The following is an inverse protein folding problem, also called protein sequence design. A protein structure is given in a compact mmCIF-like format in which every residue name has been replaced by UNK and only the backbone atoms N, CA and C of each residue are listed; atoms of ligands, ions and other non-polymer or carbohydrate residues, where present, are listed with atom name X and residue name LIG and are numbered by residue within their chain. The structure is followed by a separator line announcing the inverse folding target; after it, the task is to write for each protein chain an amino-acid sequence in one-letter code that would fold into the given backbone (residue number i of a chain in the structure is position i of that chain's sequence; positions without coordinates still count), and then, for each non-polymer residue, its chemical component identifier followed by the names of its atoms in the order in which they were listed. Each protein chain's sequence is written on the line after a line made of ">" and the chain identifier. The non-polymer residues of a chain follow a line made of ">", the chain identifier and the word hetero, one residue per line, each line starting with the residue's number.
data_IF_948101419594
#
_entry.id   IF_948101419594
#
_cell.length_a   1.000
_cell.length_b   1.000
_cell.length_c   1.000
_cell.angle_alpha   90.00
_cell.angle_beta   90.00
_cell.angle_gamma   90.00
#
_symmetry.space_group_name_H-M   'P 1'
#
loop_
_entity.id
_entity.type
_entity.pdbx_description
1 polymer ?
#
# COMPACT_ATOMS: atom_id res chain seq x y z
N UNK A 1 -50.43 -71.73 -42.93
CA UNK A 1 -49.55 -71.29 -41.48
C UNK A 1 -48.97 -70.21 -41.86
N UNK A 2 -48.45 -69.39 -41.11
CA UNK A 2 -46.94 -68.37 -41.24
C UNK A 2 -46.46 -67.76 -42.33
N UNK A 3 -46.74 -66.15 -42.17
CA UNK A 3 -46.24 -65.42 -42.69
C UNK A 3 -45.00 -65.22 -43.31
N UNK A 4 -44.23 -65.27 -44.55
CA UNK A 4 -43.86 -64.05 -45.67
C UNK A 4 -43.00 -63.14 -45.25
N UNK A 5 -42.03 -62.43 -45.28
CA UNK A 5 -40.78 -61.89 -46.74
C UNK A 5 -39.71 -61.62 -46.49
N UNK A 6 -38.86 -62.56 -47.60
CA UNK A 6 -38.70 -61.83 -49.28
C UNK A 6 -37.86 -60.71 -48.91
N UNK A 7 -36.36 -60.76 -49.62
CA UNK A 7 -35.71 -59.93 -50.38
C UNK A 7 -36.08 -58.71 -51.11
N UNK A 8 -35.36 -58.01 -51.13
CA UNK A 8 -34.45 -58.14 -52.76
C UNK A 8 -32.96 -56.31 -52.07
N UNK A 9 -32.58 -56.33 -53.24
CA UNK A 9 -31.03 -56.28 -53.32
C UNK A 9 -31.32 -54.46 -54.29
N UNK A 10 -30.28 -53.57 -53.33
CA UNK A 10 -29.97 -52.73 -53.82
C UNK A 10 -29.84 -51.79 -55.47
N UNK A 11 -29.94 -50.39 -55.52
CA UNK A 11 -29.34 -50.03 -56.55
C UNK A 11 -29.69 -48.43 -56.25
N UNK A 12 -27.99 -48.14 -55.84
CA UNK A 12 -27.66 -46.81 -55.79
C UNK A 12 -28.00 -45.26 -56.81
N UNK A 13 -29.05 -44.44 -56.24
CA UNK A 13 -29.64 -43.43 -57.10
C UNK A 13 -28.24 -42.14 -56.28
N UNK A 14 -28.01 -41.35 -56.98
CA UNK A 14 -27.52 -40.54 -56.80
C UNK A 14 -28.46 -38.96 -56.81
N UNK A 15 -28.47 -38.38 -55.91
CA UNK A 15 -29.43 -36.88 -55.76
C UNK A 15 -29.02 -36.10 -55.57
N UNK A 16 -28.32 -35.22 -56.63
CA UNK A 16 -27.62 -33.90 -55.71
C UNK A 16 -28.56 -32.58 -55.41
N UNK A 17 -28.75 -32.48 -53.97
CA UNK A 17 -29.47 -31.73 -53.12
C UNK A 17 -29.06 -30.58 -52.83
N UNK A 18 -29.19 -29.80 -54.01
CA UNK A 18 -29.40 -28.03 -53.65
C UNK A 18 -30.16 -27.80 -52.77
N UNK A 19 -29.02 -27.40 -51.30
CA UNK A 19 -29.78 -26.63 -50.06
C UNK A 19 -29.59 -25.35 -50.46
N UNK A 20 -30.93 -24.52 -49.80
CA UNK A 20 -31.10 -23.13 -49.51
C UNK A 20 -29.71 -22.33 -48.49
N UNK A 21 -29.05 -21.46 -49.10
CA UNK A 21 -28.46 -20.85 -47.74
C UNK A 21 -28.94 -20.16 -47.16
N UNK A 22 -29.04 -20.88 -45.91
CA UNK A 22 -29.55 -19.78 -44.59
C UNK A 22 -28.14 -18.55 -44.45
N UNK A 23 -28.82 -17.75 -44.69
CA UNK A 23 -27.52 -16.79 -43.85
C UNK A 23 -27.89 -16.34 -42.09
N UNK A 24 -27.07 -16.84 -41.44
CA UNK A 24 -27.39 -16.54 -40.14
C UNK A 24 -26.73 -15.61 -40.40
N UNK A 25 -27.57 -14.32 -39.76
CA UNK A 25 -26.95 -13.01 -39.61
C UNK A 25 -26.74 -12.90 -37.61
N UNK A 26 -25.37 -12.81 -37.89
CA UNK A 26 -24.54 -12.70 -36.91
C UNK A 26 -24.60 -11.52 -35.93
N UNK A 27 -25.80 -11.09 -35.23
CA UNK A 27 -26.57 -9.90 -33.91
C UNK A 27 -24.36 -9.42 -33.88
N UNK A 28 -23.70 -8.60 -33.78
CA UNK A 28 -23.00 -7.97 -32.99
C UNK A 28 -22.97 -7.88 -31.74
N UNK A 29 -22.38 -9.22 -30.68
CA UNK A 29 -22.78 -8.97 -29.60
C UNK A 29 -21.87 -7.76 -28.99
N UNK A 30 -23.10 -6.51 -28.46
CA UNK A 30 -22.39 -5.33 -28.06
C UNK A 30 -21.86 -5.58 -26.80
N UNK A 31 -20.55 -4.95 -26.69
CA UNK A 31 -19.27 -5.16 -25.35
C UNK A 31 -20.12 -5.24 -24.14
N UNK A 32 -19.87 -6.22 -23.74
CA UNK A 32 -20.04 -6.74 -22.02
C UNK A 32 -19.57 -5.84 -21.34
N UNK A 33 -19.87 -4.22 -21.13
CA UNK A 33 -19.56 -3.35 -19.88
C UNK A 33 -18.91 -4.20 -19.01
N UNK A 34 -17.72 -4.39 -18.54
CA UNK A 34 -17.51 -4.75 -17.61
C UNK A 34 -17.61 -4.06 -16.38
N UNK A 35 -18.72 -4.46 -15.41
CA UNK A 35 -18.85 -3.63 -13.99
C UNK A 35 -17.79 -3.00 -13.96
N UNK A 36 -17.04 -1.99 -14.11
CA UNK A 36 -15.84 -1.39 -13.30
C UNK A 36 -15.96 -1.59 -11.90
N UNK A 37 -15.46 -2.81 -11.09
CA UNK A 37 -15.44 -2.52 -9.86
C UNK A 37 -14.80 -1.59 -9.33
N UNK A 38 -15.19 -0.84 -8.12
CA UNK A 38 -14.86 0.64 -7.84
C UNK A 38 -13.33 0.64 -7.53
N UNK A 39 -13.16 1.42 -7.85
CA UNK A 39 -11.59 1.93 -8.08
C UNK A 39 -11.68 2.43 -6.48
N UNK A 40 -11.20 1.52 -5.50
CA UNK A 40 -10.59 2.11 -4.37
C UNK A 40 -8.70 1.63 -3.87
N UNK A 41 -8.64 2.42 -3.11
CA UNK A 41 -7.75 2.55 -2.35
C UNK A 41 -6.49 3.31 -2.58
N UNK A 42 -4.95 2.73 -2.26
CA UNK A 42 -3.95 3.63 -2.20
C UNK A 42 -3.09 4.19 -3.44
N UNK A 43 -3.64 5.42 -3.84
CA UNK A 43 -2.95 6.16 -4.53
C UNK A 43 -1.40 6.40 -4.24
N UNK A 44 -0.12 6.02 -5.19
CA UNK A 44 1.42 6.83 -4.15
C UNK A 44 1.81 7.49 -4.92
N UNK A 45 2.55 8.64 -4.20
CA UNK A 45 3.75 9.57 -4.55
C UNK A 45 4.94 9.17 -5.93
N UNK A 46 4.51 9.18 -7.03
CA UNK A 46 5.25 9.06 -8.10
C UNK A 46 5.08 7.81 -8.64
N UNK A 47 4.12 7.01 -8.00
CA UNK A 47 3.27 5.50 -8.61
C UNK A 47 2.22 5.76 -9.60
N UNK A 48 2.56 4.87 -10.68
CA UNK A 48 0.81 4.85 -11.43
C UNK A 48 -0.41 4.08 -11.38
N UNK A 49 0.41 3.24 -10.89
CA UNK A 49 -0.62 1.97 -10.08
C UNK A 49 -1.26 2.22 -9.28
N UNK A 50 -2.63 2.12 -9.01
CA UNK A 50 -3.29 2.43 -7.93
C UNK A 50 -3.05 0.75 -6.84
N UNK A 51 -3.02 0.87 -5.58
CA UNK A 51 -3.02 -0.42 -4.91
C UNK A 51 -1.42 -1.04 -5.18
N UNK A 52 -0.50 -0.52 -5.28
CA UNK A 52 0.78 -0.64 -5.76
C UNK A 52 1.67 0.47 -4.98
N UNK A 53 2.64 -0.60 -4.27
CA UNK A 53 3.43 0.50 -3.34
C UNK A 53 4.74 0.23 -3.35
N UNK A 54 5.65 0.90 -4.06
CA UNK A 54 6.93 0.07 -4.04
C UNK A 54 8.32 1.66 -2.95
N UNK A 55 8.06 0.75 -1.74
CA UNK A 55 9.36 1.81 -1.15
C UNK A 55 10.72 1.56 -1.45
N UNK A 56 10.72 2.92 -1.48
CA UNK A 56 12.80 3.07 -1.96
C UNK A 56 13.40 2.23 -0.80
N UNK A 57 14.66 2.36 -1.37
CA UNK A 57 15.57 1.10 -0.97
C UNK A 57 16.60 2.50 -0.68
N UNK A 58 17.49 2.58 0.19
CA UNK A 58 18.58 3.67 0.84
C UNK A 58 19.47 2.93 1.49
N UNK A 59 20.94 3.72 0.88
CA UNK A 59 22.21 3.83 1.97
C UNK A 59 22.79 4.72 2.20
N UNK A 60 23.06 5.05 3.76
CA UNK A 60 23.90 6.11 4.07
C UNK A 60 25.19 5.91 3.27
N UNK A 61 25.94 7.18 2.61
CA UNK A 61 27.44 7.41 2.49
C UNK A 61 27.57 8.87 2.64
N UNK A 62 28.98 8.95 2.60
CA UNK A 62 29.45 10.09 3.10
C UNK A 62 30.39 10.48 4.45
N UNK A 63 30.49 11.11 5.13
CA UNK A 63 30.80 11.20 6.56
C UNK A 63 30.57 9.93 7.79
N UNK A 64 29.68 9.75 7.63
CA UNK A 64 28.47 8.42 8.30
C UNK A 64 27.83 7.46 7.73
N UNK A 65 28.59 6.79 6.88
CA UNK A 65 28.47 5.71 5.99
C UNK A 65 27.86 4.65 7.15
N UNK A 66 26.71 3.69 6.55
CA UNK A 66 26.16 2.56 6.55
C UNK A 66 26.37 1.41 6.03
N UNK A 67 26.60 0.43 6.65
CA UNK A 67 26.27 -0.69 5.67
C UNK A 67 25.19 -1.67 5.37
N UNK A 68 24.36 -0.94 6.04
CA UNK A 68 22.93 -1.48 6.31
C UNK A 68 21.85 -1.05 4.79
N UNK A 69 20.89 -1.32 4.23
CA UNK A 69 20.13 -1.00 3.73
C UNK A 69 18.55 -1.02 4.34
N UNK A 70 18.22 0.45 4.28
CA UNK A 70 17.06 0.96 4.82
C UNK A 70 16.29 1.06 4.08
N UNK A 71 14.73 0.29 4.92
CA UNK A 71 13.57 0.89 3.66
C UNK A 71 13.32 2.57 4.15
N UNK A 72 12.85 2.95 3.09
CA UNK A 72 12.36 4.41 3.36
C UNK A 72 10.94 4.14 3.38
N UNK A 73 10.25 5.57 3.29
CA UNK A 73 8.93 6.12 3.44
C UNK A 73 8.23 6.16 1.62
N UNK A 74 7.05 6.21 1.50
CA UNK A 74 6.09 6.76 0.43
C UNK A 74 5.57 7.53 1.37
N UNK A 75 4.66 8.56 0.18
CA UNK A 75 3.65 9.33 0.50
C UNK A 75 2.72 8.58 -0.13
N UNK A 76 1.26 8.30 0.31
CA UNK A 76 -0.33 8.30 -0.16
C UNK A 76 -1.39 8.79 -0.32
N UNK A 77 -2.34 8.55 -1.44
CA UNK A 77 -3.26 9.21 -0.69
C UNK A 77 -4.41 7.96 -0.92
N UNK A 78 -5.53 8.15 -0.10
CA UNK A 78 -6.55 7.16 -0.43
C UNK A 78 -7.53 7.86 -1.46
N UNK A 79 -8.09 7.38 -2.45
CA UNK A 79 -9.07 7.51 -3.48
C UNK A 79 -10.38 6.14 -3.03
N UNK A 80 -11.07 6.63 -3.57
CA UNK A 80 -12.49 5.68 -3.75
C UNK A 80 -13.72 6.70 -4.49
N UNK A 81 -13.75 5.61 -6.04
CA UNK A 81 -14.14 6.34 -7.17
C UNK A 81 -16.07 6.21 -6.62
N UNK A 82 -16.49 5.82 -5.56
CA UNK A 82 -17.78 5.45 -5.29
C UNK A 82 -18.03 6.81 -4.38
N UNK A 83 -17.16 7.25 -2.99
CA UNK A 83 -17.27 8.45 -2.68
C UNK A 83 -15.96 9.62 -2.64
N UNK A 84 -16.59 10.28 -3.39
CA UNK A 84 -15.51 11.70 -3.76
C UNK A 84 -15.03 12.30 -1.87
N UNK A 85 -14.23 13.27 -2.15
CA UNK A 85 -14.10 13.71 -0.95
C UNK A 85 -15.29 14.91 -0.99
N UNK A 86 -15.37 15.21 0.12
CA UNK A 86 -16.45 16.00 0.27
C UNK A 86 -16.63 16.71 1.76
N UNK A 87 -16.62 17.95 2.07
CA UNK A 87 -16.56 18.99 3.00
C UNK A 87 -16.81 17.67 4.33
N UNK A 88 -16.07 17.95 5.67
CA UNK A 88 -16.48 17.06 6.49
C UNK A 88 -16.37 15.49 6.30
N UNK A 89 -15.64 15.22 5.53
CA UNK A 89 -15.48 13.94 5.52
C UNK A 89 -14.18 13.46 5.80
N UNK A 90 -13.66 12.43 6.61
CA UNK A 90 -12.76 11.76 6.83
C UNK A 90 -12.58 10.39 6.32
N UNK A 91 -11.28 9.62 6.03
CA UNK A 91 -11.25 8.21 5.92
C UNK A 91 -10.64 7.86 7.05
N UNK A 92 -10.73 6.59 6.93
CA UNK A 92 -10.02 5.79 8.39
C UNK A 92 -9.69 4.67 7.55
N UNK A 93 -8.61 4.01 7.41
CA UNK A 93 -7.92 3.30 6.88
C UNK A 93 -7.46 2.20 7.93
N UNK A 94 -7.65 1.01 7.90
CA UNK A 94 -6.78 -0.37 8.68
C UNK A 94 -6.25 -1.08 8.22
N UNK A 95 -4.85 -1.71 8.54
CA UNK A 95 -4.47 -2.73 8.03
C UNK A 95 -4.73 -3.88 8.77
N UNK A 96 -5.51 -4.94 8.38
CA UNK A 96 -5.80 -6.28 8.35
C UNK A 96 -5.18 -6.85 8.66
N UNK A 97 -4.31 -7.14 7.94
CA UNK A 97 -3.27 -8.24 7.62
C UNK A 97 -2.84 -9.29 7.86
N UNK A 98 -2.88 -10.58 7.73
CA UNK A 98 -2.19 -11.74 8.64
C UNK A 98 -0.95 -10.91 9.07
N UNK A 99 -0.45 -11.50 9.93
CA UNK A 99 1.04 -11.24 10.47
C UNK A 99 1.10 -9.64 11.27
N UNK A 100 -0.02 -8.70 11.10
CA UNK A 100 0.13 -7.63 11.89
C UNK A 100 -0.05 -7.54 13.32
N UNK A 101 0.41 -6.86 14.23
CA UNK A 101 -0.30 -6.98 15.61
C UNK A 101 -1.87 -7.41 16.11
N UNK A 102 -2.15 -8.49 16.36
CA UNK A 102 -3.51 -8.38 16.47
C UNK A 102 -4.30 -7.11 17.54
N UNK A 103 -3.81 -6.53 18.35
CA UNK A 103 -4.16 -5.77 19.70
C UNK A 103 -3.87 -4.61 19.32
N UNK A 104 -3.50 -4.15 18.07
CA UNK A 104 -3.09 -2.99 17.32
C UNK A 104 -3.11 -2.84 16.07
N UNK A 105 -3.62 -3.17 15.37
CA UNK A 105 -4.07 -3.47 13.53
C UNK A 105 -3.30 -1.55 13.58
N UNK A 106 -2.47 -1.15 12.76
CA UNK A 106 -1.98 0.29 11.71
C UNK A 106 -2.99 0.80 11.19
N UNK A 107 -3.44 2.06 11.68
CA UNK A 107 -4.51 2.71 11.34
C UNK A 107 -3.59 4.13 10.51
N UNK A 108 -4.46 4.50 10.16
CA UNK A 108 -4.63 5.73 9.54
C UNK A 108 -6.16 6.65 9.49
N UNK A 109 -6.01 7.93 10.10
CA UNK A 109 -7.33 8.65 9.61
C UNK A 109 -6.62 9.91 9.25
N UNK A 110 -7.77 10.14 8.16
CA UNK A 110 -7.32 11.50 6.84
C UNK A 110 -8.21 12.16 6.69
N UNK A 111 -8.05 13.33 7.06
CA UNK A 111 -8.99 14.35 6.12
C UNK A 111 -9.29 14.09 4.86
N UNK A 112 -10.99 13.87 4.48
CA UNK A 112 -10.72 13.27 3.14
C UNK A 112 -12.13 14.55 3.00
N UNK A 113 -11.83 15.77 2.96
CA UNK A 113 -12.89 17.05 2.92
C UNK A 113 -12.41 18.02 1.63
N UNK A 114 -11.74 17.41 0.37
CA UNK A 114 -11.16 18.38 -0.60
C UNK A 114 -10.32 17.79 -1.24
N UNK A 115 -10.39 18.16 -2.63
CA UNK A 115 -9.31 18.02 -3.57
C UNK A 115 -9.66 16.54 -4.47
N UNK A 116 -8.99 15.70 -4.74
CA UNK A 116 -9.51 14.19 -5.66
C UNK A 116 -9.09 13.06 -4.56
N UNK A 117 -8.52 13.25 -3.37
CA UNK A 117 -8.03 12.32 -2.82
C UNK A 117 -7.88 12.83 -0.95
N UNK A 118 -7.59 12.08 -0.31
CA UNK A 118 -7.31 12.17 1.42
C UNK A 118 -6.17 12.93 1.29
N UNK A 119 -6.36 13.58 2.90
CA UNK A 119 -4.82 14.15 3.05
C UNK A 119 -4.01 13.11 3.16
N UNK A 120 -2.77 13.46 2.68
CA UNK A 120 -1.47 12.35 2.68
C UNK A 120 -1.38 11.33 3.95
N UNK A 121 -0.88 10.05 3.52
CA UNK A 121 0.01 9.54 4.71
C UNK A 121 1.15 9.13 4.29
N UNK A 122 2.25 8.75 5.20
CA UNK A 122 3.68 8.53 4.85
C UNK A 122 3.19 6.43 5.09
N UNK A 123 3.40 5.72 4.34
CA UNK A 123 4.06 4.37 4.29
C UNK A 123 5.04 3.67 4.52
N UNK A 124 5.03 2.67 5.26
CA UNK A 124 6.19 2.10 5.52
C UNK A 124 6.46 0.83 5.97
N UNK A 125 7.61 -0.01 6.18
CA UNK A 125 7.18 -1.60 5.97
C UNK A 125 7.58 -2.05 7.77
N UNK A 126 6.81 -2.53 7.78
CA UNK A 126 6.65 -3.35 9.32
C UNK A 126 5.76 -3.70 9.86
N UNK A 127 4.89 -4.33 10.99
CA UNK A 127 4.35 -5.48 11.72
C UNK A 127 3.57 -4.63 12.42
N UNK A 128 4.04 -3.43 12.91
CA UNK A 128 2.98 -2.79 14.54
C UNK A 128 2.82 -1.46 14.26
N UNK A 129 1.89 -0.79 14.84
CA UNK A 129 1.35 0.17 14.53
C UNK A 129 2.49 1.50 15.18
N UNK A 130 3.02 2.43 14.40
CA UNK A 130 4.03 3.72 14.68
C UNK A 130 2.77 4.88 14.64
N UNK A 131 2.61 5.64 15.98
CA UNK A 131 1.81 6.70 15.11
C UNK A 131 2.18 7.53 14.07
N UNK A 132 3.26 8.08 13.66
CA UNK A 132 2.87 9.02 12.70
C UNK A 132 3.31 8.20 11.41
N UNK A 133 3.24 6.81 11.59
CA UNK A 133 3.48 6.12 9.83
C UNK A 133 2.30 4.93 9.73
N UNK A 134 1.98 4.88 8.55
CA UNK A 134 1.24 3.82 8.32
C UNK A 134 1.96 2.41 7.81
N UNK A 135 1.90 1.31 8.46
CA UNK A 135 2.61 0.31 7.96
C UNK A 135 2.24 -0.89 7.51
N UNK A 136 2.80 -1.34 6.81
CA UNK A 136 2.60 -2.26 5.49
C UNK A 136 3.34 -3.15 5.93
N UNK A 137 3.46 -4.69 5.76
CA UNK A 137 4.12 -5.53 5.55
C UNK A 137 4.65 -5.87 3.96
N UNK A 138 5.88 -6.69 3.94
CA UNK A 138 6.40 -7.44 2.55
C UNK A 138 4.84 -7.86 1.37
N UNK A 139 4.70 -8.20 0.33
CA UNK A 139 3.60 -8.52 -0.50
C UNK A 139 2.06 -8.32 -0.42
N UNK A 140 0.87 -9.12 -0.46
CA UNK A 140 -0.19 -8.52 -0.15
C UNK A 140 -0.55 -7.77 1.37
N UNK A 141 -1.73 -6.80 1.23
CA UNK A 141 -2.10 -6.50 2.15
C UNK A 141 -3.19 -5.94 1.82
N UNK A 142 -4.10 -6.54 3.25
CA UNK A 142 -5.47 -6.31 3.30
C UNK A 142 -5.78 -4.93 4.36
N UNK A 143 -7.22 -4.12 3.50
CA UNK A 143 -7.40 -3.27 4.32
C UNK A 143 -8.93 -3.30 4.51
N UNK A 144 -9.02 -2.52 5.68
CA UNK A 144 -10.73 -2.02 5.83
C UNK A 144 -10.62 -0.53 5.84
N UNK A 145 -11.61 0.28 5.32
CA UNK A 145 -11.77 1.44 5.23
C UNK A 145 -13.21 1.63 5.78
N UNK A 146 -13.38 3.10 6.58
CA UNK A 146 -14.38 3.65 6.59
C UNK A 146 -14.39 5.32 6.00
N UNK A 147 -15.48 5.61 5.70
CA UNK A 147 -15.59 6.80 4.72
C UNK A 147 -16.48 7.73 6.11
N UNK A 148 -16.36 8.93 6.70
CA UNK A 148 -16.97 9.30 7.45
C UNK A 148 -17.07 10.50 7.05
N UNK A 149 -18.95 11.08 7.58
CA UNK A 149 -19.19 12.54 7.51
C UNK A 149 -19.41 12.93 8.52
N UNK A 150 -19.18 13.69 9.46
CA UNK A 150 -19.27 14.50 10.92
C UNK A 150 -19.11 12.75 11.69
N UNK A 151 -20.24 12.51 12.09
CA UNK A 151 -20.04 11.12 13.15
C UNK A 151 -20.69 9.91 12.96
N UNK A 152 -21.38 9.46 11.23
CA UNK A 152 -21.81 9.27 10.48
C UNK A 152 -21.00 8.38 9.38
N UNK A 153 -20.77 6.86 9.64
CA UNK A 153 -20.39 6.15 8.11
C UNK A 153 -21.01 6.26 7.39
N UNK A 154 -20.60 7.33 6.28
CA UNK A 154 -21.42 6.85 4.93
C UNK A 154 -21.06 5.58 3.65
N UNK A 155 -19.25 5.04 3.99
CA UNK A 155 -19.21 4.12 3.34
C UNK A 155 -18.33 3.10 3.62
N UNK A 156 -17.86 1.64 3.69
CA UNK A 156 -17.51 1.12 4.65
C UNK A 156 -17.12 -0.20 3.11
N UNK A 157 -15.37 -0.54 2.94
CA UNK A 157 -15.40 -1.26 2.36
C UNK A 157 -14.09 -1.99 2.82
N UNK A 158 -13.16 -2.54 1.77
CA UNK A 158 -12.27 -3.27 1.76
C UNK A 158 -11.21 -3.55 0.56
N UNK A 159 -10.10 -3.15 0.63
CA UNK A 159 -9.07 -3.23 -0.36
C UNK A 159 -7.77 -4.06 -0.29
N UNK A 160 -7.34 -4.40 -1.15
CA UNK A 160 -5.92 -4.88 -1.01
C UNK A 160 -4.75 -4.63 -1.78
N UNK A 161 -3.48 -4.07 -1.05
CA UNK A 161 -2.35 -3.49 -2.16
C UNK A 161 -1.30 -3.94 -1.68
N UNK A 162 -0.23 -4.43 -3.10
CA UNK A 162 0.62 -5.18 -3.22
C UNK A 162 2.14 -4.24 -2.84
N UNK A 163 2.28 -5.09 -2.07
CA UNK A 163 3.65 -4.04 -1.51
C UNK A 163 5.10 -4.38 -2.04
N UNK A 164 5.86 -3.57 -2.52
CA UNK A 164 7.43 -4.26 -2.94
C UNK A 164 8.40 -3.24 -2.47
N UNK A 165 9.78 -4.05 -2.47
CA UNK A 165 10.76 -2.48 -2.51
C UNK A 165 11.43 -2.40 -3.40
N UNK A 166 11.86 -1.09 -3.91
CA UNK A 166 12.97 -0.83 -4.94
C UNK A 166 13.69 -1.84 -5.43
N UNK A 167 13.75 -2.32 -6.87
CA UNK A 167 15.19 -3.10 -6.96
C UNK A 167 16.29 -2.14 -7.16
N UNK A 168 16.36 -1.03 -6.79
CA UNK A 168 17.25 -0.20 -6.89
C UNK A 168 17.81 0.63 -5.77
N UNK A 169 19.27 0.90 -5.05
CA UNK A 169 19.25 1.15 -3.85
C UNK A 169 19.85 2.81 -3.90
N UNK A 170 18.87 3.67 -3.34
CA UNK A 170 19.54 5.06 -3.74
C UNK A 170 20.41 5.45 -2.61
N UNK A 171 21.83 6.07 -3.06
CA UNK A 171 22.77 6.80 -1.84
C UNK A 171 22.15 8.19 -1.31
N UNK A 172 22.05 8.28 -0.08
CA UNK A 172 21.96 9.03 0.19
C UNK A 172 23.11 10.11 1.23
N UNK A 173 23.70 10.93 1.49
CA UNK A 173 24.59 11.49 2.39
C UNK A 173 23.94 11.53 3.82
N UNK A 174 24.99 11.32 4.57
CA UNK A 174 24.68 11.26 5.67
C UNK A 174 26.30 12.13 6.57
N UNK A 175 25.80 13.35 7.37
CA UNK A 175 26.58 14.09 7.72
C UNK A 175 26.64 14.05 9.40
N UNK A 176 28.06 14.34 9.68
CA UNK A 176 28.00 13.82 11.23
C UNK A 176 27.53 15.19 11.85
N UNK A 177 26.92 15.78 12.96
CA UNK A 177 25.82 16.35 13.45
C UNK A 177 27.41 16.92 14.61
N UNK A 178 26.89 18.15 14.98
CA UNK A 178 28.44 18.85 16.00
C UNK A 178 27.21 18.87 17.31
N UNK A 179 27.97 18.29 18.50
CA UNK A 179 27.79 18.01 19.87
C UNK A 179 28.04 18.48 20.50
N UNK A 180 27.41 19.10 21.69
CA UNK A 180 28.30 19.08 23.28
C UNK A 180 28.70 18.47 23.68
N UNK A 181 29.74 17.47 24.49
CA UNK A 181 30.21 16.73 24.88
C UNK A 181 31.06 17.07 26.10
N UNK A 182 31.21 17.31 26.54
CA UNK A 182 31.28 17.68 28.22
C UNK A 182 31.85 16.41 29.22
N UNK A 183 32.78 16.47 30.14
CA UNK A 183 33.10 15.77 31.64
C UNK A 183 32.89 17.12 32.35
N UNK A 184 32.39 16.75 34.11
CA UNK A 184 32.77 17.54 35.42
C UNK A 184 34.10 17.34 35.36
N UNK A 185 35.14 18.47 35.28
CA UNK A 185 36.17 18.29 35.57
C UNK A 185 36.57 18.68 37.18
N UNK A 186 35.75 19.18 37.49
CA UNK A 186 35.65 19.48 39.17
C UNK A 186 34.27 19.05 39.85
N UNK A 187 34.25 18.14 40.94
CA UNK A 187 32.68 17.59 41.64
C UNK A 187 32.90 18.61 43.11
N UNK A 188 31.74 19.07 42.67
CA UNK A 188 31.05 20.02 44.32
C UNK A 188 31.03 18.71 45.39
N UNK A 189 31.10 19.43 46.38
CA UNK A 189 30.35 18.62 47.85
C UNK A 189 28.92 19.27 47.40
N UNK A 190 27.48 18.97 47.49
CA UNK A 190 26.64 19.44 47.77
C UNK A 190 26.48 18.99 48.88
N UNK A 191 25.37 20.00 49.84
CA UNK A 191 24.55 19.96 50.90
C UNK A 191 23.28 18.66 50.76
N UNK A 192 23.38 18.08 51.55
CA UNK A 192 22.70 16.57 51.54
C UNK A 192 22.96 15.45 50.37
N UNK A 193 24.25 15.35 49.79
CA UNK A 193 25.29 13.95 49.04
C UNK A 193 24.69 13.96 48.12
N UNK A 194 24.45 14.67 47.37
CA UNK A 194 23.86 15.10 45.30
C UNK A 194 25.20 15.48 45.10
N UNK A 195 26.24 14.79 44.13
CA UNK A 195 27.62 15.90 43.58
C UNK A 195 26.74 16.66 42.64
N UNK A 196 27.31 17.81 42.73
CA UNK A 196 27.32 18.40 41.54
C UNK A 196 28.58 19.01 40.95
N UNK A 197 28.55 19.33 40.22
CA UNK A 197 29.51 19.90 38.68
C UNK A 197 29.56 20.92 39.53
N UNK A 198 30.88 21.18 39.84
CA UNK A 198 31.41 23.09 39.88
C UNK A 198 31.70 23.31 39.06
N UNK A 199 32.28 22.64 38.05
CA UNK A 199 33.46 22.83 36.68
C UNK A 199 32.95 22.02 35.56
N UNK A 200 32.02 22.17 34.63
CA UNK A 200 31.50 21.69 33.56
C UNK A 200 32.74 21.61 32.24
N UNK A 201 33.53 20.80 31.69
CA UNK A 201 34.36 21.19 30.46
C UNK A 201 33.49 20.85 28.87
N UNK A 202 33.61 21.93 28.61
CA UNK A 202 32.66 20.80 27.16
C UNK A 202 33.25 21.53 25.94
N UNK A 203 33.70 19.99 24.65
CA UNK A 203 34.10 20.64 23.33
C UNK A 203 33.36 20.04 22.64
N UNK A 204 33.43 20.50 21.35
CA UNK A 204 32.88 20.22 20.03
C UNK A 204 32.95 19.07 19.61
N UNK A 205 32.40 18.11 19.02
CA UNK A 205 32.48 16.87 18.72
C UNK A 205 31.37 16.56 17.64
N UNK A 206 31.91 16.27 16.54
CA UNK A 206 31.15 15.62 15.13
C UNK A 206 30.85 14.43 15.61
N UNK A 207 29.61 13.88 15.28
CA UNK A 207 29.12 12.67 15.64
C UNK A 207 28.52 12.40 15.46
N UNK A 208 27.99 10.89 14.36
CA UNK A 208 27.09 10.70 13.29
C UNK A 208 25.76 10.17 14.35
N UNK A 209 24.82 10.55 13.44
CA UNK A 209 23.36 10.06 13.79
C UNK A 209 23.48 8.43 13.98
N UNK A 210 22.94 8.06 15.41
CA UNK A 210 22.52 6.33 15.89
C UNK A 210 21.72 5.76 14.21
N UNK A 211 21.89 4.33 13.79
CA UNK A 211 21.17 3.66 12.69
C UNK A 211 19.57 3.29 13.54
#
# INVERSE_FOLDING_TARGET
>A
MSKKISYLSYLMKIFLLSTPLVFMESFPVWGQSSSAQPEVGFEVDGQSQLNQIVLPLYRYVGECPSSQIYIGKVKAWFTSSTEPPKKGRKVIIRNISRGMSPDNFPFTERDYSKGRSSQSTEITSGTEHRNRVFVVKRDNNDFEYEIREENSVIERGQFSAFVTSSSTVSEVNREATETDKGYCAEKGSGLLGFLSCRRWVSNKVRECPKD
#
